data_IF_801969565617
#
_entry.id   IF_801969565617
#
_cell.length_a   1.000
_cell.length_b   1.000
_cell.length_c   1.000
_cell.angle_alpha   90.00
_cell.angle_beta   90.00
_cell.angle_gamma   90.00
#
_symmetry.space_group_name_H-M   'P 1'
#
loop_
_entity.id
_entity.type
_entity.pdbx_description
1 polymer ?
#
# COMPACT_ATOMS: atom_id res chain seq x y z
N UNK A 1 70.76 -22.18 61.18
CA UNK A 1 70.40 -22.11 59.93
C UNK A 1 69.67 -22.45 59.29
N UNK A 2 69.23 -23.89 59.59
CA UNK A 2 68.10 -24.74 58.91
C UNK A 2 66.20 -24.83 59.38
N UNK A 3 66.68 -24.36 60.61
CA UNK A 3 65.12 -23.32 61.51
C UNK A 3 64.65 -22.02 60.36
N UNK A 4 65.84 -21.12 60.37
CA UNK A 4 65.59 -19.95 59.37
C UNK A 4 64.86 -20.41 57.87
N UNK A 5 65.47 -21.21 57.09
CA UNK A 5 65.24 -21.90 56.52
C UNK A 5 63.75 -22.41 56.59
N UNK A 6 63.16 -23.36 57.07
CA UNK A 6 62.36 -23.90 57.27
C UNK A 6 61.14 -23.18 57.42
N UNK A 7 61.46 -21.73 58.04
CA UNK A 7 60.26 -20.74 58.38
C UNK A 7 59.79 -20.14 56.88
N UNK A 8 61.13 -19.43 55.98
CA UNK A 8 61.24 -18.78 54.81
C UNK A 8 60.49 -19.54 54.08
N UNK A 9 60.49 -21.26 53.57
CA UNK A 9 59.91 -22.23 52.82
C UNK A 9 58.19 -22.51 53.54
N UNK A 10 57.93 -21.61 55.04
CA UNK A 10 56.51 -21.99 55.26
C UNK A 10 56.02 -20.90 54.97
N UNK A 11 56.62 -19.30 54.80
CA UNK A 11 56.03 -18.17 54.19
C UNK A 11 55.51 -18.26 52.92
N UNK A 12 56.68 -18.67 51.88
CA UNK A 12 56.66 -18.97 50.42
C UNK A 12 55.45 -19.66 50.25
N UNK A 13 55.21 -20.95 51.12
CA UNK A 13 54.05 -21.61 50.83
C UNK A 13 52.78 -21.15 51.00
N UNK A 14 52.94 -20.30 52.16
CA UNK A 14 51.34 -19.76 52.31
C UNK A 14 51.09 -18.44 51.63
N UNK A 15 52.10 -17.85 51.09
CA UNK A 15 52.46 -16.36 50.44
C UNK A 15 51.63 -17.58 49.08
N UNK A 16 52.18 -18.29 48.58
CA UNK A 16 51.65 -18.83 47.23
C UNK A 16 50.44 -19.65 46.79
N UNK A 17 49.91 -19.83 48.42
CA UNK A 17 48.47 -20.31 48.64
C UNK A 17 47.13 -19.20 48.26
N UNK A 18 47.74 -18.12 49.03
CA UNK A 18 47.19 -16.79 49.20
C UNK A 18 47.30 -16.44 47.68
N UNK A 19 47.50 -16.46 46.96
CA UNK A 19 47.89 -16.00 45.96
C UNK A 19 47.22 -16.82 44.51
N UNK A 20 47.18 -18.01 45.30
CA UNK A 20 46.11 -19.00 44.36
C UNK A 20 45.03 -18.97 44.50
N UNK A 21 44.49 -18.76 46.13
CA UNK A 21 43.01 -18.59 46.10
C UNK A 21 42.28 -17.78 45.61
N UNK A 22 43.43 -15.93 45.72
CA UNK A 22 42.57 -15.16 45.27
C UNK A 22 42.60 -14.86 43.46
N UNK A 23 43.55 -15.41 42.76
CA UNK A 23 43.36 -16.08 41.00
C UNK A 23 41.89 -16.84 40.99
N UNK A 24 41.99 -17.43 41.99
CA UNK A 24 40.50 -18.48 42.12
C UNK A 24 39.03 -17.91 42.18
N UNK A 25 39.44 -17.13 43.14
CA UNK A 25 38.16 -16.03 43.35
C UNK A 25 37.84 -14.83 42.20
N UNK A 26 39.11 -14.55 41.79
CA UNK A 26 38.89 -13.63 40.32
C UNK A 26 38.32 -14.39 39.13
N UNK A 27 38.89 -15.78 39.16
CA UNK A 27 38.11 -16.66 38.29
C UNK A 27 36.84 -17.00 38.19
N UNK A 28 36.45 -16.79 39.59
CA UNK A 28 35.04 -17.34 39.90
C UNK A 28 33.63 -16.51 39.45
N UNK A 29 34.50 -15.32 39.97
CA UNK A 29 33.28 -13.76 39.85
C UNK A 29 33.68 -13.55 38.32
N UNK A 30 34.64 -13.70 37.14
CA UNK A 30 34.87 -13.76 36.20
C UNK A 30 33.69 -14.62 35.47
N UNK A 31 33.66 -16.18 35.83
CA UNK A 31 32.87 -17.12 35.25
C UNK A 31 31.38 -16.57 35.54
N UNK A 32 31.26 -16.09 36.81
CA UNK A 32 29.70 -16.11 37.25
C UNK A 32 29.12 -14.55 36.23
N UNK A 33 30.11 -13.72 36.35
CA UNK A 33 29.61 -12.35 35.27
C UNK A 33 29.21 -13.23 33.99
N UNK A 34 30.16 -14.07 33.20
CA UNK A 34 29.93 -14.91 32.48
C UNK A 34 28.68 -15.57 32.18
N UNK A 35 28.22 -16.16 33.22
CA UNK A 35 27.32 -17.17 32.96
C UNK A 35 26.06 -16.14 32.84
N UNK A 36 26.02 -14.96 33.79
CA UNK A 36 24.55 -13.90 33.77
C UNK A 36 24.72 -13.19 31.82
N UNK A 37 25.84 -12.92 31.54
CA UNK A 37 25.70 -12.41 30.04
C UNK A 37 25.13 -13.51 29.09
N UNK A 38 25.84 -14.85 29.58
CA UNK A 38 25.28 -15.92 28.33
C UNK A 38 23.56 -16.12 28.65
N UNK A 39 23.01 -15.92 30.08
CA UNK A 39 21.94 -16.18 29.88
C UNK A 39 21.21 -15.04 29.62
N UNK A 40 21.31 -13.92 29.54
CA UNK A 40 20.98 -12.46 29.06
C UNK A 40 21.05 -12.67 27.44
N UNK A 41 22.21 -13.19 26.89
CA UNK A 41 22.13 -13.37 25.45
C UNK A 41 21.27 -14.00 24.80
N UNK A 42 21.33 -15.70 25.45
CA UNK A 42 20.15 -16.62 25.18
C UNK A 42 18.41 -16.11 25.38
N UNK A 43 18.23 -15.12 26.34
CA UNK A 43 16.37 -14.59 26.56
C UNK A 43 16.75 -13.85 25.28
N UNK A 44 17.84 -12.74 24.63
CA UNK A 44 17.48 -11.75 23.87
C UNK A 44 17.65 -12.49 22.53
N UNK A 45 18.47 -13.65 22.03
CA UNK A 45 18.20 -14.43 20.77
C UNK A 45 16.86 -15.55 21.16
N UNK A 46 16.50 -15.99 22.20
CA UNK A 46 14.87 -16.17 22.32
C UNK A 46 13.98 -15.21 21.63
N UNK A 47 13.59 -14.15 22.26
CA UNK A 47 13.07 -13.05 22.12
C UNK A 47 13.22 -12.71 20.29
N UNK A 48 14.66 -12.62 20.00
CA UNK A 48 14.93 -12.44 18.68
C UNK A 48 13.72 -13.68 17.06
N UNK A 49 14.02 -14.95 17.87
CA UNK A 49 13.92 -16.00 17.36
C UNK A 49 11.95 -15.91 17.28
N UNK A 50 11.20 -15.47 18.31
CA UNK A 50 9.79 -15.67 18.32
C UNK A 50 9.47 -13.97 17.22
N UNK A 51 10.22 -13.14 17.34
CA UNK A 51 10.37 -11.72 16.34
C UNK A 51 10.22 -12.01 15.00
N UNK A 52 11.36 -13.26 14.75
CA UNK A 52 11.76 -13.31 13.18
C UNK A 52 10.05 -13.41 12.21
N UNK A 53 9.16 -14.46 12.53
CA UNK A 53 7.98 -15.12 12.12
C UNK A 53 7.29 -14.23 12.05
N UNK A 54 7.15 -13.27 12.93
CA UNK A 54 6.10 -12.30 12.84
C UNK A 54 6.34 -10.86 11.72
N UNK A 55 8.01 -10.32 11.96
CA UNK A 55 8.38 -9.66 10.94
C UNK A 55 8.41 -10.36 9.11
N UNK A 56 8.63 -11.90 9.28
CA UNK A 56 8.33 -12.40 8.16
C UNK A 56 6.79 -12.17 7.56
N UNK A 57 5.74 -12.70 8.29
CA UNK A 57 4.51 -12.40 8.01
C UNK A 57 4.22 -11.05 7.57
N UNK A 58 4.84 -10.40 8.53
CA UNK A 58 4.59 -8.69 8.04
C UNK A 58 4.74 -8.40 6.76
N UNK A 59 6.27 -8.86 6.48
CA UNK A 59 6.65 -8.41 4.60
C UNK A 59 6.28 -9.28 4.09
N UNK A 60 5.65 -10.69 4.21
CA UNK A 60 5.27 -11.58 3.14
C UNK A 60 3.75 -10.06 2.88
N UNK A 61 2.99 -9.89 4.04
CA UNK A 61 1.27 -9.35 3.25
C UNK A 61 2.01 -8.12 2.87
N UNK A 62 3.10 -7.19 3.22
CA UNK A 62 3.35 -5.87 2.66
C UNK A 62 3.46 -6.56 0.87
N UNK A 63 4.61 -7.29 1.11
CA UNK A 63 4.79 -7.69 -0.45
C UNK A 63 3.84 -7.87 -1.75
N UNK A 64 2.53 -9.22 -1.05
CA UNK A 64 1.30 -9.36 -1.22
C UNK A 64 0.44 -7.88 -1.95
N UNK A 65 0.38 -6.82 -0.88
CA UNK A 65 -0.33 -5.58 -0.89
C UNK A 65 0.58 -4.68 -2.14
N UNK A 66 1.86 -4.61 -2.19
CA UNK A 66 2.28 -3.99 -2.88
C UNK A 66 2.25 -4.25 -4.47
N UNK A 67 1.94 -5.74 -4.46
CA UNK A 67 2.02 -6.44 -5.72
C UNK A 67 0.46 -6.40 -6.45
N UNK A 68 -0.33 -6.16 -5.62
CA UNK A 68 -1.80 -5.77 -5.28
C UNK A 68 -1.87 -4.42 -6.43
N UNK A 69 -1.19 -3.81 -5.46
CA UNK A 69 -1.22 -2.31 -6.01
C UNK A 69 -0.15 -2.29 -7.32
N UNK A 70 0.55 -2.73 -7.72
CA UNK A 70 1.12 -2.83 -8.65
C UNK A 70 0.14 -2.97 -10.16
N UNK A 71 -0.84 -4.08 -9.83
CA UNK A 71 -1.75 -4.79 -10.68
C UNK A 71 -2.49 -3.60 -10.81
N UNK A 72 -3.05 -3.27 -9.95
CA UNK A 72 -4.50 -2.14 -10.00
C UNK A 72 -3.71 -1.11 -10.86
N UNK A 73 -2.93 -0.34 -10.69
CA UNK A 73 -1.96 0.66 -11.20
C UNK A 73 -1.88 0.34 -12.74
N UNK A 74 -1.12 -1.06 -13.40
CA UNK A 74 -1.49 -1.49 -14.64
C UNK A 74 -3.13 -1.34 -15.06
N UNK A 75 -3.76 -1.77 -14.25
CA UNK A 75 -4.91 -2.17 -14.75
C UNK A 75 -6.03 -0.86 -14.81
N UNK A 76 -5.69 0.45 -14.35
CA UNK A 76 -5.86 1.66 -14.38
C UNK A 76 -5.01 2.33 -15.41
N UNK A 77 -3.68 2.01 -15.72
CA UNK A 77 -3.20 2.63 -16.66
C UNK A 77 -3.47 2.07 -18.59
N UNK A 78 -3.95 1.03 -18.17
CA UNK A 78 -4.74 0.28 -19.58
C UNK A 78 -5.92 0.44 -20.06
N UNK A 79 -6.59 0.94 -18.62
CA UNK A 79 -8.30 1.43 -18.90
C UNK A 79 -7.93 3.12 -19.00
N UNK A 80 -7.25 3.58 -18.29
CA UNK A 80 -6.76 5.34 -19.00
C UNK A 80 -6.58 5.24 -20.48
N UNK A 81 -5.56 4.06 -20.95
CA UNK A 81 -5.55 4.28 -22.62
C UNK A 81 -6.31 4.02 -23.36
N UNK A 82 -7.27 3.37 -22.72
CA UNK A 82 -8.70 2.73 -23.43
C UNK A 82 -9.57 4.50 -23.35
N UNK A 83 -9.75 4.71 -22.01
CA UNK A 83 -10.32 5.78 -22.48
C UNK A 83 -10.38 7.35 -23.11
N UNK A 84 -8.73 7.50 -23.38
CA UNK A 84 -8.04 8.16 -23.99
C UNK A 84 -8.13 8.41 -25.50
N UNK A 85 -8.15 6.51 -26.11
CA UNK A 85 -8.52 6.22 -27.57
C UNK A 85 -9.95 6.76 -28.07
N UNK A 86 -10.89 6.11 -26.58
CA UNK A 86 -12.11 6.46 -27.00
C UNK A 86 -12.72 8.06 -27.08
N UNK A 87 -12.19 9.08 -25.93
CA UNK A 87 -12.03 10.07 -26.51
C UNK A 87 -11.65 10.78 -27.49
N UNK A 88 -10.13 10.17 -28.01
CA UNK A 88 -9.72 10.75 -29.52
C UNK A 88 -10.68 10.45 -30.71
N UNK A 89 -11.12 9.02 -30.67
CA UNK A 89 -12.24 8.62 -31.40
C UNK A 89 -13.30 9.64 -31.38
N UNK A 90 -13.73 10.07 -30.67
CA UNK A 90 -15.19 10.65 -30.48
C UNK A 90 -15.14 12.31 -30.75
N UNK A 91 -13.72 12.66 -30.13
CA UNK A 91 -13.38 14.19 -31.02
C UNK A 91 -13.07 13.85 -32.51
N UNK A 92 -12.80 12.59 -33.04
CA UNK A 92 -12.62 13.32 -34.71
C UNK A 92 -13.74 12.76 -35.14
N UNK A 93 -15.11 12.01 -34.40
CA UNK A 93 -16.61 11.84 -34.99
C UNK A 93 -16.99 13.08 -35.28
N UNK A 94 -16.48 14.02 -34.19
CA UNK A 94 -17.37 15.64 -33.66
C UNK A 94 -16.75 16.40 -35.12
N UNK A 95 -15.68 16.04 -35.42
CA UNK A 95 -14.76 17.15 -35.90
C UNK A 95 -15.20 17.00 -37.60
N UNK A 96 -15.00 15.58 -38.34
CA UNK A 96 -15.82 14.93 -39.11
C UNK A 96 -17.79 15.82 -39.42
N UNK A 97 -18.03 15.72 -37.76
CA UNK A 97 -19.52 15.84 -38.47
C UNK A 97 -19.13 17.46 -38.32
N UNK A 98 -18.62 18.46 -37.85
CA UNK A 98 -18.72 20.33 -37.71
C UNK A 98 -18.21 20.28 -39.07
N UNK A 99 -17.32 19.57 -39.94
CA UNK A 99 -16.96 20.07 -40.91
C UNK A 99 -17.81 19.56 -41.99
N UNK A 100 -18.60 18.54 -42.33
CA UNK A 100 -20.33 18.35 -42.64
C UNK A 100 -20.73 19.73 -42.53
N UNK A 101 -21.34 19.61 -41.64
CA UNK A 101 -21.75 20.65 -41.15
C UNK A 101 -21.59 22.49 -41.90
N UNK A 102 -20.28 22.53 -41.99
CA UNK A 102 -19.72 23.67 -42.59
C UNK A 102 -19.56 23.79 -44.12
N UNK A 103 -19.60 22.66 -44.18
CA UNK A 103 -20.21 21.99 -46.00
C UNK A 103 -21.58 21.83 -46.50
N UNK A 104 -22.22 21.93 -45.51
CA UNK A 104 -23.76 21.87 -45.89
C UNK A 104 -24.22 23.59 -45.93
N UNK A 105 -23.27 24.72 -44.71
CA UNK A 105 -23.89 25.69 -44.35
C UNK A 105 -22.99 26.55 -45.52
N UNK A 106 -21.75 26.16 -46.45
CA UNK A 106 -21.21 26.42 -47.19
C UNK A 106 -21.82 26.07 -48.48
N UNK A 107 -22.49 25.47 -48.34
CA UNK A 107 -23.59 25.01 -49.84
C UNK A 107 -24.47 26.16 -49.97
N UNK A 108 -24.28 26.94 -51.29
CA UNK A 108 -25.32 28.07 -51.21
C UNK A 108 -26.74 27.25 -51.96
N UNK A 109 -27.79 28.49 -50.89
CA UNK A 109 -29.28 27.77 -50.82
C UNK A 109 -29.48 28.01 -52.51
N UNK A 110 -30.08 26.39 -53.20
CA UNK A 110 -30.62 26.65 -54.06
C UNK A 110 -32.42 26.49 -53.83
N UNK A 111 -32.76 28.06 -54.30
CA UNK A 111 -33.89 28.52 -54.65
C UNK A 111 -34.60 27.88 -55.19
N UNK A 112 -35.83 27.11 -55.23
CA UNK A 112 -36.94 26.92 -55.78
C UNK A 112 -37.73 27.21 -54.86
N UNK A 113 -39.32 27.78 -56.04
CA UNK A 113 -40.46 28.80 -55.88
C UNK A 113 -41.10 27.65 -55.21
N UNK A 114 -42.42 29.07 -54.69
CA UNK A 114 -43.61 28.05 -53.84
C UNK A 114 -44.80 27.52 -54.63
N UNK A 115 -45.66 26.97 -54.84
CA UNK A 115 -47.16 27.27 -54.60
C UNK A 115 -47.56 26.63 -53.39
N UNK A 116 -48.47 27.13 -52.24
CA UNK A 116 -50.11 27.44 -52.48
C UNK A 116 -51.04 26.74 -51.77
N UNK A 117 -50.93 27.17 -50.24
CA UNK A 117 -52.63 27.13 -49.35
C UNK A 117 -53.23 25.43 -49.37
N UNK A 118 -52.90 25.48 -48.00
CA UNK A 118 -54.38 24.87 -47.37
C UNK A 118 -54.30 24.05 -46.09
N UNK A 119 -53.82 24.24 -45.02
CA UNK A 119 -55.02 23.94 -43.55
C UNK A 119 -55.05 24.26 -42.41
N UNK A 120 -55.93 25.05 -41.64
CA UNK A 120 -55.50 25.63 -40.31
C UNK A 120 -55.28 24.88 -39.09
N UNK A 121 -55.03 25.06 -38.16
CA UNK A 121 -54.22 24.56 -36.60
C UNK A 121 -55.67 23.52 -36.27
N UNK A 122 -54.68 23.09 -35.51
CA UNK A 122 -55.27 22.35 -34.34
C UNK A 122 -54.14 22.20 -33.31
N UNK A 123 -54.13 22.59 -31.94
CA UNK A 123 -53.34 22.95 -30.59
C UNK A 123 -53.22 21.67 -29.96
N UNK A 124 -51.84 22.03 -28.72
CA UNK A 124 -51.52 21.60 -27.81
C UNK A 124 -50.25 20.20 -27.67
N UNK A 125 -49.56 19.87 -27.76
CA UNK A 125 -48.67 19.52 -27.21
C UNK A 125 -49.23 18.80 -25.62
N UNK A 126 -49.47 18.26 -25.41
CA UNK A 126 -49.08 17.26 -23.44
C UNK A 126 -47.57 17.03 -23.68
N UNK A 127 -47.26 17.40 -22.47
CA UNK A 127 -45.77 17.35 -21.99
C UNK A 127 -45.38 15.95 -21.13
N UNK A 128 -44.80 15.22 -22.11
CA UNK A 128 -44.41 13.63 -21.75
C UNK A 128 -43.39 14.05 -20.32
N UNK A 129 -43.95 13.79 -19.14
CA UNK A 129 -43.26 13.87 -18.35
C UNK A 129 -42.15 12.47 -17.97
N UNK A 130 -40.56 13.46 -18.01
CA UNK A 130 -39.67 12.51 -17.59
C UNK A 130 -39.81 11.38 -16.57
N UNK A 131 -40.28 10.29 -16.61
CA UNK A 131 -39.73 9.32 -15.71
C UNK A 131 -38.17 9.46 -15.00
N UNK A 132 -38.82 9.87 -13.31
CA UNK A 132 -37.56 10.10 -12.82
C UNK A 132 -36.42 8.59 -12.99
N UNK A 133 -35.62 8.92 -13.54
CA UNK A 133 -34.24 8.28 -13.80
C UNK A 133 -33.28 7.94 -12.51
N UNK A 134 -33.64 7.66 -11.79
CA UNK A 134 -33.43 7.46 -10.43
C UNK A 134 -31.68 6.60 -10.95
N UNK A 135 -30.43 7.54 -11.08
CA UNK A 135 -29.29 7.41 -11.66
C UNK A 135 -29.08 5.97 -10.58
N UNK A 136 -28.11 5.09 -11.31
CA UNK A 136 -27.34 4.16 -10.59
C UNK A 136 -26.73 4.68 -9.64
N UNK A 137 -25.89 5.62 -9.21
CA UNK A 137 -25.53 6.44 -8.23
C UNK A 137 -25.77 6.79 -7.19
N UNK A 138 -27.33 7.14 -7.16
CA UNK A 138 -28.42 7.24 -6.37
C UNK A 138 -28.48 5.99 -5.64
N UNK A 139 -28.95 4.89 -6.36
CA UNK A 139 -29.36 3.63 -5.81
C UNK A 139 -27.83 3.01 -4.70
N UNK A 140 -26.76 3.44 -5.04
CA UNK A 140 -25.29 2.63 -4.57
C UNK A 140 -25.25 4.03 -3.09
N UNK A 141 -25.79 5.06 -3.18
CA UNK A 141 -25.56 5.99 -2.12
C UNK A 141 -26.43 5.78 -1.36
N UNK A 142 -27.88 5.78 -1.78
CA UNK A 142 -28.57 5.08 -0.44
C UNK A 142 -28.74 3.53 0.14
N UNK A 143 -27.80 2.10 -0.58
CA UNK A 143 -27.27 1.43 -0.21
C UNK A 143 -26.15 1.45 1.16
N UNK A 144 -25.25 2.71 0.32
CA UNK A 144 -24.11 2.94 1.31
C UNK A 144 -24.78 3.38 2.78
N UNK A 145 -25.55 4.34 2.63
CA UNK A 145 -26.42 5.25 3.74
C UNK A 145 -27.14 4.34 4.84
N UNK A 146 -28.29 2.87 4.35
CA UNK A 146 -28.36 2.08 4.95
C UNK A 146 -27.28 1.21 5.69
N UNK A 147 -26.33 0.93 4.98
CA UNK A 147 -25.39 -0.41 5.70
C UNK A 147 -24.55 0.81 6.80
N UNK A 148 -24.68 2.35 6.91
CA UNK A 148 -23.87 3.16 7.47
C UNK A 148 -24.65 3.15 8.81
N UNK A 149 -25.74 3.08 8.79
CA UNK A 149 -26.84 3.41 10.16
C UNK A 149 -27.04 2.31 11.29
#
# INVERSE_FOLDING_TARGET
MIEMLNHYVGLLNWLFQIAFFCTLLVALTYARRLDRLLRQVRSDHALLQSALPQIDLALTKAATATDRLAHDLRRSETALGEATESAEAITRKLDDSISRAVQLLASPPKQTPPPEVARPPAPAVTPRTPAVSTSRAERDLARMLIDAS
#
